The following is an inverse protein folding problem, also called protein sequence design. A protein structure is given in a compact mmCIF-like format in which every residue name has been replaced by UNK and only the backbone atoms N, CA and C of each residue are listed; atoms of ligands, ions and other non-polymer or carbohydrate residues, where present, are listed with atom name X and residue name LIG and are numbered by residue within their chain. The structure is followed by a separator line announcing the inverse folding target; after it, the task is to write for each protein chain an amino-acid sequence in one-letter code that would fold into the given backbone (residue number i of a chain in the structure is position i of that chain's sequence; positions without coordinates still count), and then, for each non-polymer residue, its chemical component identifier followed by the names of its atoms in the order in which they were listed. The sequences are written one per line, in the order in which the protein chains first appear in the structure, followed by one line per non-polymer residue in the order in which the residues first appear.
data_IF_235163852010
#
_entry.id   IF_235163852010
#
_cell.length_a   1.000
_cell.length_b   1.000
_cell.length_c   1.000
_cell.angle_alpha   90.00
_cell.angle_beta   90.00
_cell.angle_gamma   90.00
#
_symmetry.space_group_name_H-M   'P 1'
#
loop_
_entity.id
_entity.type
_entity.pdbx_description
1 polymer ?
#
# COMPACT_ATOMS: atom_id res chain seq x y z
N UNK A 1 -46.19 41.18 -0.11
CA UNK A 1 -45.95 40.85 1.16
C UNK A 1 -45.55 39.42 1.05
N UNK A 2 -46.27 38.73 0.52
CA UNK A 2 -45.90 36.66 0.02
C UNK A 2 -45.45 36.62 -0.42
N UNK A 3 -44.80 37.50 -2.14
CA UNK A 3 -43.80 37.48 -2.25
C UNK A 3 -42.32 37.59 -2.14
N UNK A 4 -42.07 38.19 -1.08
CA UNK A 4 -41.02 38.61 -0.42
C UNK A 4 -40.62 37.51 0.85
N UNK A 5 -41.66 36.79 1.22
CA UNK A 5 -41.74 35.64 2.20
C UNK A 5 -41.06 34.69 1.45
N UNK A 6 -41.48 34.22 0.52
CA UNK A 6 -41.18 33.37 -0.75
C UNK A 6 -40.11 33.55 -1.26
N UNK A 7 -39.47 34.37 -1.39
CA UNK A 7 -37.85 34.70 -2.09
C UNK A 7 -36.80 34.84 -0.78
N UNK A 8 -37.03 35.04 0.54
CA UNK A 8 -35.98 34.97 1.18
C UNK A 8 -36.14 33.28 1.93
N UNK A 9 -37.54 32.81 1.52
CA UNK A 9 -37.32 31.32 1.81
C UNK A 9 -36.53 30.56 1.24
N UNK A 10 -36.33 31.06 0.04
CA UNK A 10 -35.80 30.49 -1.87
C UNK A 10 -34.49 30.74 -1.09
N UNK A 11 -33.66 31.93 -0.82
CA UNK A 11 -32.44 32.57 -0.38
C UNK A 11 -31.80 32.05 0.81
N UNK A 12 -32.37 31.62 1.66
CA UNK A 12 -32.32 30.43 3.01
C UNK A 12 -31.86 29.32 2.52
N UNK A 13 -32.92 28.88 1.38
CA UNK A 13 -32.22 27.22 1.57
C UNK A 13 -31.38 27.53 0.14
N UNK A 14 -30.83 28.35 -0.60
CA UNK A 14 -29.71 28.66 -1.45
C UNK A 14 -28.67 28.60 -0.49
N UNK A 15 -28.48 29.14 0.80
CA UNK A 15 -27.87 29.53 1.30
C UNK A 15 -27.14 28.71 2.30
N UNK A 16 -27.86 27.53 2.67
CA UNK A 16 -27.89 26.40 3.44
C UNK A 16 -27.75 25.44 2.31
N UNK A 17 -27.72 25.14 0.87
CA UNK A 17 -27.25 24.77 0.14
C UNK A 17 -25.55 24.83 -0.19
N UNK A 18 -25.77 25.88 -0.08
CA UNK A 18 -23.87 26.81 -0.01
C UNK A 18 -22.85 26.24 1.13
N UNK A 19 -23.80 26.08 2.07
CA UNK A 19 -23.29 25.75 3.24
C UNK A 19 -22.83 24.01 3.00
N UNK A 20 -23.59 23.41 2.44
CA UNK A 20 -23.48 21.75 2.70
C UNK A 20 -22.56 21.82 1.67
N UNK A 21 -22.41 22.26 0.63
CA UNK A 21 -21.59 21.99 -0.70
C UNK A 21 -19.92 22.61 -0.38
N UNK A 22 -19.92 23.39 0.59
CA UNK A 22 -18.39 23.80 1.06
C UNK A 22 -18.19 22.88 2.17
N UNK A 23 -19.18 22.12 3.18
CA UNK A 23 -18.66 20.67 4.24
C UNK A 23 -18.21 19.65 3.17
N UNK A 24 -19.19 19.23 2.07
CA UNK A 24 -18.52 18.05 1.40
C UNK A 24 -17.30 18.44 0.82
N UNK A 25 -17.05 19.74 0.50
CA UNK A 25 -15.78 20.11 0.02
C UNK A 25 -14.76 19.98 1.07
N UNK A 26 -14.68 19.98 2.04
CA UNK A 26 -13.67 20.02 2.74
C UNK A 26 -13.87 18.55 3.49
N UNK A 27 -14.30 17.42 3.00
CA UNK A 27 -14.64 16.16 3.65
C UNK A 27 -13.55 15.70 2.22
N UNK A 28 -13.97 15.94 1.11
CA UNK A 28 -12.86 15.47 0.30
C UNK A 28 -11.53 16.00 0.27
N UNK A 29 -11.61 17.04 0.73
CA UNK A 29 -10.16 17.69 0.96
C UNK A 29 -9.40 17.02 2.09
N UNK A 30 -9.86 16.71 2.95
CA UNK A 30 -9.40 15.85 4.22
C UNK A 30 -8.87 14.23 3.87
N UNK A 31 -9.83 13.71 2.81
CA UNK A 31 -9.34 12.75 2.26
C UNK A 31 -7.88 12.27 1.74
N UNK A 32 -8.02 13.65 0.66
CA UNK A 32 -6.45 14.06 -0.13
C UNK A 32 -5.30 14.43 0.64
N UNK A 33 -5.65 14.59 2.20
CA UNK A 33 -4.41 14.75 3.27
C UNK A 33 -4.07 13.18 3.74
N UNK A 34 -4.44 12.33 3.54
CA UNK A 34 -4.77 10.55 3.71
C UNK A 34 -3.59 10.03 2.98
N UNK A 35 -2.68 9.31 3.37
CA UNK A 35 -1.94 8.51 2.22
C UNK A 35 -2.20 7.64 1.64
N UNK A 36 -2.22 6.79 0.16
CA UNK A 36 -2.30 5.79 -0.60
C UNK A 36 -1.68 4.81 -0.23
N UNK A 37 -2.23 3.37 -0.73
CA UNK A 37 -1.32 2.42 -0.91
C UNK A 37 -0.07 2.38 -1.84
N UNK A 38 -0.60 3.34 -2.81
CA UNK A 38 0.48 4.09 -4.02
C UNK A 38 1.91 4.02 -3.03
N UNK A 39 1.77 4.70 -2.18
CA UNK A 39 3.08 5.25 -1.56
C UNK A 39 4.15 3.72 -1.20
N UNK A 40 3.06 2.56 -0.63
CA UNK A 40 4.00 1.63 -0.25
C UNK A 40 4.06 0.39 -1.39
N UNK A 41 4.28 1.29 -2.56
CA UNK A 41 4.28 0.35 -4.18
C UNK A 41 3.00 -0.48 -4.03
N UNK A 42 1.91 -0.32 -3.58
CA UNK A 42 0.77 -1.27 -3.65
C UNK A 42 1.39 -2.75 -3.00
N UNK A 43 2.34 -2.20 -2.18
CA UNK A 43 2.90 -4.13 -1.49
C UNK A 43 2.34 -3.88 -0.31
N UNK A 44 2.18 -3.06 0.24
CA UNK A 44 1.56 -2.98 1.73
C UNK A 44 0.67 -1.80 1.78
N UNK A 45 -0.15 -2.14 3.16
CA UNK A 45 -0.75 -0.43 3.39
C UNK A 45 -0.39 0.34 3.86
N UNK A 46 -0.39 1.66 3.42
CA UNK A 46 -0.38 3.05 4.32
C UNK A 46 -1.12 3.45 5.17
N UNK A 47 -0.28 4.10 6.58
CA UNK A 47 -0.79 4.29 7.57
C UNK A 47 -0.52 5.71 8.10
N UNK A 48 -1.31 6.89 8.38
CA UNK A 48 -1.30 8.00 8.16
C UNK A 48 -1.44 9.13 7.10
N UNK A 49 -0.56 9.97 7.42
CA UNK A 49 -0.66 11.46 6.61
C UNK A 49 0.28 11.40 5.13
N UNK A 50 -0.09 11.98 3.84
CA UNK A 50 1.09 12.15 2.83
C UNK A 50 2.40 12.41 3.10
N UNK A 51 2.24 13.48 4.58
CA UNK A 51 3.43 14.02 5.29
C UNK A 51 4.27 12.98 6.14
N UNK A 52 3.47 12.00 6.94
CA UNK A 52 4.01 11.50 7.96
C UNK A 52 3.32 9.98 7.63
N UNK A 53 3.75 9.56 6.89
CA UNK A 53 3.08 7.75 6.80
C UNK A 53 4.18 6.88 7.10
N UNK A 54 3.51 5.49 7.28
CA UNK A 54 4.28 4.55 7.24
C UNK A 54 3.68 3.19 6.60
N UNK A 55 4.36 2.58 6.61
CA UNK A 55 3.79 1.21 5.63
C UNK A 55 4.00 0.06 6.15
N UNK A 56 2.93 -0.57 6.45
CA UNK A 56 2.55 -2.28 6.59
C UNK A 56 2.63 -3.18 5.09
N UNK A 57 4.14 -3.45 5.32
CA UNK A 57 4.29 -4.34 3.94
C UNK A 57 3.29 -5.74 4.23
N UNK A 58 2.83 -6.52 3.27
CA UNK A 58 2.80 -7.72 2.96
C UNK A 58 3.72 -8.92 3.12
N UNK A 59 3.69 -9.95 3.45
CA UNK A 59 4.10 -10.95 3.77
C UNK A 59 5.47 -10.80 2.27
N UNK A 60 6.98 -11.10 2.83
CA UNK A 60 8.16 -10.96 2.49
C UNK A 60 8.42 -9.73 1.54
N UNK A 61 7.78 -8.46 1.43
CA UNK A 61 8.28 -7.31 1.36
C UNK A 61 8.27 -6.58 2.43
N UNK A 62 9.59 -5.55 2.14
CA UNK A 62 10.40 -5.13 3.52
C UNK A 62 10.64 -3.77 2.87
N UNK A 63 11.34 -3.07 3.86
CA UNK A 63 11.60 -1.34 3.06
C UNK A 63 10.70 -0.44 3.98
N UNK A 64 10.82 0.87 3.50
CA UNK A 64 9.78 2.14 4.10
C UNK A 64 8.99 2.04 3.55
N UNK A 65 8.55 1.80 2.13
CA UNK A 65 7.83 1.85 0.98
C UNK A 65 7.17 0.23 0.25
N UNK A 66 8.04 -0.61 1.50
CA UNK A 66 8.02 -2.13 0.51
C UNK A 66 8.44 -2.16 -0.55
N UNK A 67 9.68 -1.76 -0.92
CA UNK A 67 10.48 -1.31 -2.01
C UNK A 67 11.34 -2.53 -2.47
N UNK A 68 11.36 -3.26 -1.31
CA UNK A 68 11.78 -4.73 -2.05
C UNK A 68 11.58 -6.04 -1.96
N UNK A 69 11.32 -6.32 -2.40
CA UNK A 69 10.74 -7.97 -3.60
C UNK A 69 11.47 -9.13 -2.29
N UNK A 70 10.60 -9.90 -2.07
CA UNK A 70 10.51 -11.54 -1.09
C UNK A 70 11.61 -12.00 -2.22
N UNK A 71 12.37 -12.94 -2.07
CA UNK A 71 12.61 -13.77 -2.69
C UNK A 71 12.48 -14.88 -2.96
N UNK A 72 12.47 -16.21 -3.95
CA UNK A 72 11.13 -16.85 -4.49
C UNK A 72 12.04 -18.17 -4.64
N UNK A 73 11.65 -18.90 -3.83
CA UNK A 73 12.14 -20.27 -3.90
C UNK A 73 12.44 -21.55 -5.19
N UNK A 74 11.46 -20.88 -6.10
CA UNK A 74 11.52 -21.62 -7.38
C UNK A 74 12.57 -20.99 -7.93
N UNK A 75 12.43 -19.78 -8.36
CA UNK A 75 13.15 -18.62 -9.02
C UNK A 75 15.09 -18.90 -8.36
N UNK A 76 14.99 -18.34 -7.48
CA UNK A 76 16.17 -18.15 -6.84
C UNK A 76 17.06 -19.38 -6.12
N UNK A 77 16.11 -20.48 -5.97
CA UNK A 77 16.83 -21.99 -5.00
C UNK A 77 16.66 -22.81 -6.27
N UNK A 78 16.05 -22.70 -7.08
CA UNK A 78 15.86 -23.34 -8.21
C UNK A 78 14.92 -24.15 -7.93
N UNK A 79 14.11 -23.89 -6.71
CA UNK A 79 12.65 -25.00 -6.22
C UNK A 79 13.14 -26.06 -5.51
N UNK A 80 14.81 -26.51 -4.85
CA UNK A 80 15.39 -26.93 -4.01
C UNK A 80 15.99 -27.16 -3.38
N UNK A 81 15.27 -25.76 -2.83
CA UNK A 81 15.82 -25.39 -0.92
C UNK A 81 14.48 -24.45 -0.83
N UNK A 82 14.77 -23.66 0.39
CA UNK A 82 13.71 -22.43 0.82
C UNK A 82 14.53 -21.49 0.92
N UNK A 83 14.03 -20.45 0.15
CA UNK A 83 14.97 -18.48 0.07
C UNK A 83 14.57 -18.00 1.21
N UNK A 84 15.31 -16.82 2.08
CA UNK A 84 15.77 -16.12 2.83
C UNK A 84 15.87 -15.56 2.38
N UNK A 85 14.87 -14.06 2.66
CA UNK A 85 15.24 -12.94 2.10
C UNK A 85 14.84 -12.04 1.07
N UNK A 86 15.17 -11.30 0.54
CA UNK A 86 14.79 -10.50 -0.89
C UNK A 86 15.31 -10.90 -1.86
N UNK A 87 14.66 -10.48 -2.82
CA UNK A 87 15.24 -10.71 -4.48
C UNK A 87 16.79 -10.17 -4.81
N UNK A 88 17.01 -9.50 -3.90
CA UNK A 88 18.37 -8.28 -3.78
C UNK A 88 19.68 -9.35 -3.35
N UNK A 89 18.93 -9.48 -2.09
CA UNK A 89 19.92 -10.44 -1.26
C UNK A 89 18.99 -11.35 -0.01
N UNK A 90 19.58 -12.73 -0.74
CA UNK A 90 18.79 -14.24 0.13
C UNK A 90 20.01 -14.76 -0.30
N UNK A 91 19.82 -15.84 0.72
CA UNK A 91 20.31 -17.43 1.49
C UNK A 91 19.48 -18.54 0.93
N UNK A 92 19.99 -19.55 0.53
CA UNK A 92 19.04 -20.83 0.19
C UNK A 92 19.59 -21.59 1.13
N UNK A 93 18.66 -22.25 1.56
CA UNK A 93 18.64 -23.74 2.35
C UNK A 93 18.49 -24.75 1.90
N UNK A 94 19.09 -25.06 1.18
CA UNK A 94 19.27 -26.40 0.46
C UNK A 94 18.47 -27.74 1.09
N UNK A 95 17.42 -28.56 0.41
CA UNK A 95 16.58 -29.55 0.59
C UNK A 95 18.15 -30.76 0.44
N UNK A 96 17.83 -32.16 1.45
CA UNK A 96 18.50 -32.91 1.08
C UNK A 96 18.87 -33.79 -0.01
N UNK A 97 20.41 -33.93 -0.45
CA UNK A 97 20.84 -34.47 -1.65
C UNK A 97 21.09 -33.02 -2.53
N UNK A 98 20.86 -31.68 -2.18
CA UNK A 98 21.73 -30.88 -2.91
C UNK A 98 22.43 -29.46 -2.79
N UNK A 99 23.10 -28.83 -2.98
CA UNK A 99 24.03 -27.93 -2.83
C UNK A 99 24.45 -26.76 -3.60
N UNK A 100 25.13 -26.06 -3.21
CA UNK A 100 25.20 -24.46 -3.99
C UNK A 100 24.84 -23.69 -3.70
N UNK A 101 25.24 -22.38 -4.02
CA UNK A 101 24.75 -20.94 -3.04
C UNK A 101 22.78 -21.06 -3.52
N UNK A 102 23.12 -21.87 -4.22
CA UNK A 102 20.74 -21.70 -5.20
C UNK A 102 20.60 -22.86 -5.52
N UNK A 103 20.93 -23.78 -4.66
CA UNK A 103 20.99 -25.64 -4.47
C UNK A 103 21.15 -26.22 -6.27
N UNK A 104 21.63 -25.46 -6.94
CA UNK A 104 21.50 -25.99 -8.30
C UNK A 104 22.59 -27.25 -8.49
N UNK A 105 22.92 -27.59 -7.68
CA UNK A 105 24.01 -28.80 -7.31
C UNK A 105 23.84 -30.63 -6.93
N UNK A 106 23.43 -31.66 -7.43
CA UNK A 106 23.04 -32.21 -6.88
C UNK A 106 24.11 -33.15 -6.35
N UNK A 107 24.25 -33.01 -4.43
CA UNK A 107 25.42 -33.69 -3.81
C UNK A 107 24.66 -35.14 -3.83
N UNK A 108 24.04 -35.96 -4.62
CA UNK A 108 23.88 -37.56 -4.43
C UNK A 108 24.90 -38.41 -5.05
N UNK A 109 25.52 -38.52 -4.53
CA UNK A 109 26.70 -39.88 -4.69
C UNK A 109 26.59 -40.86 -3.75
#
# INVERSE_FOLDING_TARGET
MALTVSYEFQKNIRDDLKEVKEMEKSLTKAADEICDDEICNNQGTCIGSKETNFCICKLGYTGMHCENTPCDSTRDCNGKGLCIGTSSNYTCVCQLGFTGDRCEKSAQK
#
